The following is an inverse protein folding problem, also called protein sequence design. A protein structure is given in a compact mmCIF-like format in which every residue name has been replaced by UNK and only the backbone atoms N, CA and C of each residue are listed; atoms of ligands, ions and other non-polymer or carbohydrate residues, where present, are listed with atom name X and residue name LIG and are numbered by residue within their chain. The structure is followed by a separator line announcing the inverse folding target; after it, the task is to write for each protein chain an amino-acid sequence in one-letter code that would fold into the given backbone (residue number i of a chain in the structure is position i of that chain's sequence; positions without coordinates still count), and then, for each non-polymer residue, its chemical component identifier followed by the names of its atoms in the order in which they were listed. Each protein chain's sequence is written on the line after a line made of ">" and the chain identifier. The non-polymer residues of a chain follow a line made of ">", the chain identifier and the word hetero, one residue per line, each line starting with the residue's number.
data_IF_794435430262
#
_entry.id   IF_794435430262
#
_cell.length_a   1.000
_cell.length_b   1.000
_cell.length_c   1.000
_cell.angle_alpha   90.00
_cell.angle_beta   90.00
_cell.angle_gamma   90.00
#
_symmetry.space_group_name_H-M   'P 1'
#
loop_
_entity.id
_entity.type
_entity.pdbx_description
1 polymer ?
#
# COMPACT_ATOMS: atom_id res chain seq x y z
N UNK A 1 -4.81 -26.97 55.08
CA UNK A 1 -5.17 -27.53 53.71
C UNK A 1 -3.86 -27.35 53.03
N UNK A 2 -3.22 -28.41 52.50
CA UNK A 2 -2.29 -28.67 51.70
C UNK A 2 -2.59 -28.68 50.12
N UNK A 3 -2.07 -27.56 49.69
CA UNK A 3 -2.40 -27.39 47.86
C UNK A 3 -1.66 -28.43 47.45
N UNK A 4 -2.85 -29.44 46.49
CA UNK A 4 -2.12 -30.70 46.06
C UNK A 4 -2.30 -30.88 44.37
N UNK A 5 -2.51 -29.22 43.59
CA UNK A 5 -2.50 -29.25 42.59
C UNK A 5 -2.94 -28.05 42.26
N UNK A 6 -3.11 -27.89 40.63
CA UNK A 6 -4.17 -27.12 40.07
C UNK A 6 -4.50 -27.36 38.78
N UNK A 7 -5.75 -27.37 38.40
CA UNK A 7 -6.35 -27.62 37.13
C UNK A 7 -6.58 -26.35 36.40
N UNK A 8 -5.69 -26.62 34.78
CA UNK A 8 -5.76 -25.55 33.89
C UNK A 8 -6.37 -25.46 32.99
N UNK A 9 -7.25 -24.52 32.70
CA UNK A 9 -7.91 -24.11 31.39
C UNK A 9 -7.30 -23.50 30.80
N UNK A 10 -7.48 -23.12 29.48
CA UNK A 10 -7.46 -22.03 28.64
C UNK A 10 -8.80 -21.73 27.45
N UNK A 11 -9.11 -20.61 27.56
CA UNK A 11 -9.80 -19.95 26.78
C UNK A 11 -9.59 -19.06 25.92
N UNK A 12 -10.03 -18.82 24.65
CA UNK A 12 -9.59 -18.29 23.91
C UNK A 12 -10.73 -17.09 23.55
N UNK A 13 -10.46 -15.72 23.57
CA UNK A 13 -10.95 -14.61 23.95
C UNK A 13 -11.32 -13.49 22.82
N UNK A 14 -11.66 -12.66 22.20
CA UNK A 14 -11.72 -11.76 21.34
C UNK A 14 -11.70 -10.28 22.35
N UNK A 15 -10.50 -9.70 22.04
CA UNK A 15 -10.76 -8.47 22.31
C UNK A 15 -10.93 -7.12 21.20
N UNK A 16 -12.01 -6.83 21.30
CA UNK A 16 -12.44 -5.53 20.11
C UNK A 16 -11.28 -4.64 19.80
N UNK A 17 -11.24 -4.08 18.94
CA UNK A 17 -10.16 -3.43 18.46
C UNK A 17 -10.74 -2.12 19.23
N UNK A 18 -9.87 -0.84 19.42
CA UNK A 18 -10.56 0.69 20.10
C UNK A 18 -9.67 1.58 19.42
N UNK A 19 -10.35 2.89 19.00
CA UNK A 19 -9.85 4.08 19.16
C UNK A 19 -9.49 4.61 19.65
N UNK A 20 -8.53 5.61 19.89
CA UNK A 20 -7.63 6.32 20.78
C UNK A 20 -7.47 7.59 20.50
N UNK A 21 -7.75 8.59 21.22
CA UNK A 21 -6.96 10.05 20.89
C UNK A 21 -5.99 10.36 21.73
N UNK A 22 -5.11 10.67 20.86
CA UNK A 22 -3.83 10.96 21.78
C UNK A 22 -3.26 12.10 21.31
N UNK A 23 -3.60 13.35 22.30
CA UNK A 23 -3.35 14.26 22.70
C UNK A 23 -1.98 14.75 22.69
N UNK A 24 -1.30 15.76 21.76
CA UNK A 24 -0.08 16.21 21.72
C UNK A 24 -0.44 17.52 22.36
N UNK A 25 0.40 17.97 23.88
CA UNK A 25 0.18 19.16 24.38
C UNK A 25 1.68 19.93 24.33
N UNK A 26 1.55 20.83 24.02
CA UNK A 26 2.96 21.63 23.44
C UNK A 26 2.87 23.51 24.17
N UNK A 27 3.43 23.66 24.69
CA UNK A 27 3.37 24.45 26.17
C UNK A 27 4.13 25.78 25.72
N UNK A 28 3.72 26.95 25.00
CA UNK A 28 3.80 28.04 24.04
C UNK A 28 4.90 28.67 25.24
N UNK A 29 6.04 28.88 25.80
CA UNK A 29 6.73 29.86 26.74
C UNK A 29 7.14 31.35 25.86
N UNK A 30 7.20 32.57 26.48
CA UNK A 30 7.85 33.53 26.40
C UNK A 30 8.50 34.32 27.96
N UNK A 31 10.27 34.62 26.88
CA UNK A 31 10.85 35.19 27.81
C UNK A 31 10.45 36.61 28.65
N UNK A 32 10.41 36.91 29.69
CA UNK A 32 9.97 38.25 30.48
C UNK A 32 10.50 39.20 30.16
N UNK A 33 12.35 38.97 29.64
CA UNK A 33 12.98 40.20 29.39
C UNK A 33 12.64 40.52 27.91
N UNK A 34 12.99 39.22 26.65
CA UNK A 34 13.35 39.48 25.52
C UNK A 34 12.24 38.97 24.93
N UNK A 35 10.88 38.71 25.47
CA UNK A 35 9.31 38.69 25.00
C UNK A 35 9.91 37.43 23.63
N UNK A 36 10.93 37.00 23.40
CA UNK A 36 11.05 35.80 22.43
C UNK A 36 9.81 34.54 23.16
N UNK A 37 9.32 33.84 21.66
CA UNK A 37 8.30 32.73 22.20
C UNK A 37 9.31 31.82 21.82
N UNK A 38 9.12 30.39 22.28
CA UNK A 38 9.72 29.61 22.55
C UNK A 38 8.87 27.88 22.45
N UNK A 39 8.54 26.98 21.86
CA UNK A 39 7.75 26.11 21.62
C UNK A 39 8.32 25.09 20.79
N UNK A 40 8.07 23.69 21.72
CA UNK A 40 8.68 22.01 20.63
C UNK A 40 7.94 22.23 19.45
N UNK A 41 8.85 21.71 18.61
CA UNK A 41 7.86 21.39 16.93
C UNK A 41 7.06 20.38 17.32
N UNK A 42 6.06 20.36 16.42
CA UNK A 42 5.20 19.30 16.34
C UNK A 42 5.49 17.98 15.93
N UNK A 43 4.81 17.18 16.08
CA UNK A 43 5.24 15.59 16.20
C UNK A 43 5.24 15.58 14.98
N UNK A 44 5.84 14.28 14.32
CA UNK A 44 5.43 14.26 12.44
C UNK A 44 4.29 13.28 12.29
N UNK A 45 3.37 13.92 11.18
CA UNK A 45 2.33 13.02 10.72
C UNK A 45 3.16 12.43 9.99
N UNK A 46 2.21 11.28 9.59
CA UNK A 46 2.33 10.40 8.24
C UNK A 46 1.65 11.29 7.24
N UNK A 47 0.84 11.85 7.27
CA UNK A 47 -0.43 12.85 6.24
C UNK A 47 -0.22 14.28 6.88
N UNK A 48 0.62 15.07 6.84
CA UNK A 48 0.57 16.83 6.67
C UNK A 48 -0.97 17.01 7.47
N UNK A 49 -1.08 17.88 8.48
CA UNK A 49 -2.02 17.80 9.12
C UNK A 49 -2.97 17.60 9.15
N UNK A 50 -2.81 16.08 8.55
CA UNK A 50 -4.37 14.90 9.14
C UNK A 50 -4.19 15.03 10.29
N UNK A 51 -5.50 14.10 10.40
CA UNK A 51 -5.87 13.55 11.77
C UNK A 51 -5.59 12.38 12.42
N UNK A 52 -5.33 11.27 11.47
CA UNK A 52 -5.22 9.78 11.50
C UNK A 52 -3.39 9.98 11.94
N UNK A 53 -3.48 8.92 12.77
CA UNK A 53 -2.25 8.48 13.37
C UNK A 53 -1.65 7.37 12.44
N UNK A 54 -0.54 6.82 12.34
CA UNK A 54 -0.33 5.74 11.86
C UNK A 54 -0.81 4.15 11.68
N UNK A 55 -1.31 4.15 12.73
CA UNK A 55 -1.81 2.57 13.10
C UNK A 55 -3.28 2.48 12.59
N UNK A 56 -4.05 4.07 12.98
CA UNK A 56 -5.46 4.16 12.02
C UNK A 56 -5.41 3.44 10.19
N UNK A 57 -4.11 4.98 9.93
CA UNK A 57 -3.94 4.30 8.17
C UNK A 57 -3.20 3.45 7.59
N UNK A 58 -2.30 2.56 8.51
CA UNK A 58 -2.51 1.16 8.32
C UNK A 58 -3.39 0.53 8.62
N UNK A 59 -4.68 0.49 9.84
CA UNK A 59 -5.64 -0.28 9.77
C UNK A 59 -6.84 0.02 8.48
N UNK A 60 -6.97 1.42 8.24
CA UNK A 60 -7.33 1.06 6.77
C UNK A 60 -7.02 0.76 5.48
N UNK A 61 -6.30 0.37 5.48
CA UNK A 61 -5.47 0.27 3.79
C UNK A 61 -5.42 -1.26 3.99
N UNK A 62 -4.91 -2.35 5.72
CA UNK A 62 -5.26 -3.65 5.35
C UNK A 62 -6.75 -4.30 5.17
N UNK A 63 -7.39 -3.66 6.14
CA UNK A 63 -8.65 -3.91 5.58
C UNK A 63 -9.45 -3.61 4.46
N UNK A 64 -8.73 -2.63 3.67
CA UNK A 64 -8.95 -2.63 2.55
C UNK A 64 -8.28 -3.43 1.32
N UNK A 65 -7.55 -3.87 1.30
CA UNK A 65 -6.38 -4.53 0.74
C UNK A 65 -6.15 -6.06 0.48
N UNK A 66 -5.62 -6.16 1.88
CA UNK A 66 -5.69 -7.58 2.87
C UNK A 66 -7.45 -8.03 3.00
N UNK A 67 -7.92 -7.51 3.37
CA UNK A 67 -9.54 -7.90 3.88
C UNK A 67 -10.01 -7.63 3.20
N UNK A 68 -10.22 -6.87 1.76
CA UNK A 68 -11.14 -6.60 0.54
C UNK A 68 -12.40 -5.41 1.40
N UNK A 69 -12.47 -5.09 2.29
CA UNK A 69 -13.36 -4.01 3.06
C UNK A 69 -13.63 -2.91 2.41
N UNK A 70 -14.90 -2.69 1.59
CA UNK A 70 -14.80 -1.25 1.17
C UNK A 70 -15.00 -0.10 2.23
N UNK A 71 -14.27 0.90 2.04
CA UNK A 71 -14.56 2.06 2.26
C UNK A 71 -15.55 2.58 3.11
N UNK A 72 -16.75 2.51 2.22
CA UNK A 72 -18.18 2.37 2.66
C UNK A 72 -18.26 2.01 4.40
N UNK A 73 -18.04 0.71 4.20
CA UNK A 73 -18.32 -0.61 5.25
C UNK A 73 -17.53 -0.30 6.07
N UNK A 74 -16.16 0.16 6.19
CA UNK A 74 -14.71 0.52 7.06
C UNK A 74 -15.85 1.65 7.58
N UNK A 75 -16.32 3.01 6.96
CA UNK A 75 -17.28 3.88 7.57
C UNK A 75 -18.16 3.88 8.33
N UNK A 76 -19.09 2.75 7.92
CA UNK A 76 -20.32 2.36 9.40
C UNK A 76 -19.87 1.23 10.24
N UNK A 77 -18.68 1.05 10.46
CA UNK A 77 -17.92 -0.15 11.22
C UNK A 77 -17.22 1.16 12.40
N UNK A 78 -16.61 1.89 11.88
CA UNK A 78 -16.36 2.93 12.67
C UNK A 78 -17.30 4.11 13.22
N UNK A 79 -18.63 3.93 12.32
CA UNK A 79 -19.68 4.99 12.97
C UNK A 79 -20.02 3.86 14.40
N UNK A 80 -20.29 2.77 14.22
CA UNK A 80 -21.28 2.12 15.31
C UNK A 80 -19.96 2.30 16.63
N UNK A 81 -18.40 2.34 16.48
CA UNK A 81 -17.73 2.28 17.61
C UNK A 81 -17.64 4.09 18.27
N UNK A 82 -18.81 4.86 17.68
CA UNK A 82 -18.62 6.12 17.98
C UNK A 82 -17.81 6.92 17.32
N UNK A 83 -17.10 7.17 16.48
CA UNK A 83 -16.09 7.65 15.52
C UNK A 83 -16.58 7.70 13.87
N UNK A 84 -17.18 8.90 13.99
CA UNK A 84 -17.39 9.03 12.47
C UNK A 84 -16.62 9.43 11.50
N UNK A 85 -16.21 8.66 10.10
CA UNK A 85 -15.18 9.24 9.42
C UNK A 85 -16.30 8.83 8.00
N UNK A 86 -16.00 9.94 7.51
CA UNK A 86 -16.56 9.81 5.73
C UNK A 86 -15.92 9.04 5.08
N UNK A 87 -16.49 8.75 4.08
CA UNK A 87 -15.86 7.58 3.14
C UNK A 87 -14.71 8.18 1.84
N UNK A 88 -15.26 9.86 1.85
CA UNK A 88 -13.93 10.93 1.14
C UNK A 88 -12.90 10.85 1.85
N UNK A 89 -13.00 11.10 3.53
CA UNK A 89 -12.05 11.07 4.50
C UNK A 89 -11.10 10.12 3.96
N UNK A 90 -11.91 8.67 4.00
CA UNK A 90 -10.80 7.80 4.02
C UNK A 90 -10.57 7.34 2.48
N UNK A 91 -11.23 7.60 1.61
CA UNK A 91 -9.99 7.71 0.27
C UNK A 91 -9.23 8.91 0.59
N UNK A 92 -8.80 10.11 0.86
CA UNK A 92 -8.19 10.84 0.65
C UNK A 92 -6.83 10.52 1.58
N UNK A 93 -7.13 9.87 3.01
CA UNK A 93 -6.08 8.74 3.51
C UNK A 93 -5.40 7.63 2.65
N UNK A 94 -6.23 6.72 1.79
CA UNK A 94 -5.88 6.17 1.06
C UNK A 94 -4.97 6.44 0.01
N UNK A 95 -5.58 7.45 -0.90
CA UNK A 95 -4.36 8.27 -1.69
C UNK A 95 -3.04 9.13 -1.19
N UNK A 96 -3.16 9.89 0.61
CA UNK A 96 -2.29 10.35 1.50
C UNK A 96 -1.26 9.11 1.42
N UNK A 97 -1.70 8.15 1.79
CA UNK A 97 -0.36 6.57 2.35
C UNK A 97 -0.15 5.99 0.99
N UNK A 98 -0.74 6.21 -0.22
CA UNK A 98 -0.04 5.80 -1.50
C UNK A 98 1.56 6.69 -1.82
N UNK A 99 0.84 7.98 -1.75
CA UNK A 99 1.98 8.71 -1.82
C UNK A 99 3.93 8.63 -1.11
N UNK A 100 3.21 8.20 0.60
CA UNK A 100 4.04 7.99 1.26
C UNK A 100 5.23 6.51 0.71
N UNK A 101 4.37 5.37 0.25
CA UNK A 101 4.86 4.12 -0.35
C UNK A 101 5.24 4.26 -1.32
N UNK A 102 5.26 5.58 -2.02
CA UNK A 102 5.95 5.41 -3.67
C UNK A 102 7.65 5.35 -3.66
N UNK A 103 8.07 5.28 -2.62
CA UNK A 103 9.43 5.23 -2.39
C UNK A 103 10.26 4.00 -2.08
N UNK A 104 8.80 2.99 -1.69
CA UNK A 104 8.87 1.51 -1.51
C UNK A 104 8.50 0.98 -2.63
N UNK A 105 7.25 1.21 -3.28
CA UNK A 105 7.02 1.00 -4.78
C UNK A 105 8.38 1.10 -5.67
N UNK A 106 9.05 2.21 -5.62
CA UNK A 106 10.22 2.53 -6.74
C UNK A 106 11.60 1.30 -6.30
N UNK A 107 11.66 0.99 -5.06
CA UNK A 107 12.99 0.28 -4.57
C UNK A 107 12.67 -1.09 -5.27
N UNK A 108 11.31 -1.73 -4.71
CA UNK A 108 10.83 -2.40 -5.10
C UNK A 108 10.88 -3.24 -6.83
N UNK A 109 10.17 -2.12 -7.40
CA UNK A 109 10.44 -2.17 -8.90
C UNK A 109 12.01 -2.18 -9.30
N UNK A 110 12.76 -1.43 -8.57
CA UNK A 110 14.32 -1.81 -8.91
C UNK A 110 14.70 -3.23 -8.53
N UNK A 111 14.60 -3.73 -7.65
CA UNK A 111 14.98 -4.88 -7.28
C UNK A 111 14.20 -6.02 -8.05
N UNK A 112 13.00 -5.93 -8.43
CA UNK A 112 12.31 -6.95 -9.83
C UNK A 112 13.03 -6.80 -11.07
N UNK A 113 13.42 -5.75 -11.20
CA UNK A 113 14.01 -5.43 -12.90
C UNK A 113 15.46 -5.68 -12.74
N UNK A 114 16.15 -6.07 -11.72
CA UNK A 114 17.67 -6.17 -11.88
C UNK A 114 17.83 -7.13 -12.80
N UNK A 115 18.97 -7.09 -13.50
CA UNK A 115 19.19 -8.60 -14.53
C UNK A 115 19.06 -9.79 -14.18
N UNK A 116 18.76 -10.53 -14.91
CA UNK A 116 17.94 -11.81 -14.35
C UNK A 116 16.64 -11.77 -15.35
N UNK A 117 15.68 -13.14 -14.62
CA UNK A 117 14.67 -13.42 -15.12
C UNK A 117 13.01 -12.70 -14.46
N UNK A 118 12.54 -12.10 -15.09
CA UNK A 118 11.46 -11.92 -14.92
C UNK A 118 10.05 -12.29 -15.74
N UNK A 119 8.79 -12.56 -14.71
CA UNK A 119 7.59 -13.30 -15.30
C UNK A 119 7.34 -11.86 -15.74
N UNK A 120 6.00 -11.88 -16.45
CA UNK A 120 5.42 -10.65 -16.55
C UNK A 120 3.45 -11.18 -17.24
N UNK A 121 3.06 -10.38 -16.56
CA UNK A 121 1.30 -10.78 -17.24
C UNK A 121 0.77 -9.27 -16.82
N UNK A 122 -0.71 -9.64 -17.32
CA UNK A 122 -1.33 -8.34 -16.95
C UNK A 122 -3.12 -8.83 -16.72
N UNK A 123 -3.75 -8.30 -15.43
CA UNK A 123 -5.15 -8.62 -15.46
C UNK A 123 -5.87 -7.27 -15.55
N UNK A 124 -7.12 -7.65 -16.39
CA UNK A 124 -8.01 -6.60 -16.71
C UNK A 124 -8.68 -6.07 -15.14
N UNK A 125 -8.51 -4.70 -15.09
CA UNK A 125 -9.19 -4.08 -14.22
C UNK A 125 -10.63 -2.62 -14.25
N UNK A 126 -11.24 -3.11 -13.45
CA UNK A 126 -12.38 -1.95 -14.30
C UNK A 126 -12.09 -0.71 -13.03
N UNK A 127 -12.56 0.38 -13.48
CA UNK A 127 -11.69 2.17 -13.36
C UNK A 127 -13.24 2.60 -13.39
N UNK A 128 -13.31 3.29 -12.41
CA UNK A 128 -14.55 4.15 -12.12
C UNK A 128 -13.92 5.44 -13.16
N UNK A 129 -15.12 6.24 -14.10
CA UNK A 129 -14.94 7.26 -15.44
C UNK A 129 -15.79 8.10 -14.21
N UNK A 130 -15.32 9.16 -13.64
CA UNK A 130 -16.68 10.09 -13.03
C UNK A 130 -17.26 10.84 -14.88
N UNK A 131 -18.89 10.67 -14.38
CA UNK A 131 -19.67 11.43 -15.73
C UNK A 131 -20.10 10.55 -17.01
N UNK A 132 -18.97 9.40 -16.96
CA UNK A 132 -19.49 8.06 -17.97
C UNK A 132 -20.37 7.45 -17.84
N UNK A 133 -21.02 7.14 -16.71
CA UNK A 133 -22.19 6.13 -16.17
C UNK A 133 -21.32 4.95 -16.24
N UNK A 134 -20.58 4.35 -16.60
CA UNK A 134 -19.55 3.07 -16.50
C UNK A 134 -18.29 3.39 -16.87
N UNK A 135 -18.19 1.81 -15.94
CA UNK A 135 -16.67 1.99 -15.80
C UNK A 135 -15.82 1.60 -17.13
N UNK A 136 -14.42 1.94 -16.74
CA UNK A 136 -13.51 1.49 -18.08
C UNK A 136 -12.57 0.55 -17.99
N UNK A 137 -12.25 -0.50 -18.49
CA UNK A 137 -11.26 -1.57 -18.25
C UNK A 137 -9.94 -1.22 -18.69
N UNK A 138 -9.00 -0.92 -17.16
CA UNK A 138 -7.51 -0.57 -16.91
C UNK A 138 -7.01 -1.43 -17.39
N UNK A 139 -5.66 -1.91 -16.86
CA UNK A 139 -4.49 -2.79 -16.71
C UNK A 139 -3.84 -2.59 -15.76
N UNK A 140 -3.43 -3.90 -14.83
CA UNK A 140 -2.58 -4.17 -13.41
C UNK A 140 -1.71 -5.04 -14.25
N UNK A 141 -0.49 -4.60 -14.66
CA UNK A 141 0.70 -5.04 -15.00
C UNK A 141 1.55 -5.91 -13.97
N UNK A 142 1.65 -7.19 -13.74
CA UNK A 142 2.81 -7.90 -12.61
C UNK A 142 3.98 -8.78 -13.04
N UNK A 143 4.84 -7.58 -12.61
CA UNK A 143 6.48 -7.98 -12.45
C UNK A 143 6.86 -9.05 -11.73
N UNK A 144 7.11 -10.38 -11.70
CA UNK A 144 7.68 -11.24 -10.95
C UNK A 144 8.74 -11.98 -11.25
N UNK A 145 9.93 -11.37 -9.92
CA UNK A 145 11.05 -12.23 -9.81
C UNK A 145 10.47 -13.12 -8.63
N UNK A 146 10.82 -14.49 -9.39
CA UNK A 146 11.20 -15.75 -8.04
C UNK A 146 12.03 -16.90 -9.03
N UNK A 147 13.04 -16.85 -8.51
CA UNK A 147 14.38 -17.62 -8.86
C UNK A 147 14.46 -18.91 -8.12
N UNK A 148 13.44 -19.36 -6.77
CA UNK A 148 13.69 -19.95 -5.54
C UNK A 148 13.35 -21.82 -6.84
N UNK A 149 12.03 -21.83 -7.63
CA UNK A 149 12.36 -23.26 -8.40
C UNK A 149 14.46 -23.78 -8.99
N UNK A 150 14.92 -22.62 -9.55
CA UNK A 150 16.15 -22.94 -9.95
C UNK A 150 17.42 -22.73 -8.50
N UNK A 151 16.70 -22.96 -7.59
CA UNK A 151 17.84 -22.88 -6.43
C UNK A 151 17.90 -21.36 -6.12
N UNK A 152 17.64 -20.35 -6.50
CA UNK A 152 18.38 -19.17 -5.73
C UNK A 152 17.44 -19.07 -3.98
N UNK A 153 18.14 -18.27 -3.15
CA UNK A 153 18.20 -17.73 -2.02
C UNK A 153 17.59 -16.15 -2.35
N UNK A 154 17.52 -15.65 -3.18
CA UNK A 154 17.24 -14.39 -3.17
C UNK A 154 15.75 -14.46 -3.08
N UNK A 155 15.06 -13.26 -1.89
CA UNK A 155 13.47 -13.59 -1.62
C UNK A 155 12.80 -12.88 -3.25
N UNK A 156 11.59 -13.69 -3.38
CA UNK A 156 10.61 -13.45 -4.54
C UNK A 156 9.92 -12.33 -4.00
N UNK A 157 9.85 -11.72 -5.03
CA UNK A 157 8.96 -9.91 -4.96
C UNK A 157 8.35 -10.07 -6.28
N UNK A 158 6.91 -9.76 -6.06
CA UNK A 158 6.28 -8.65 -7.67
C UNK A 158 5.87 -7.39 -7.27
N UNK A 159 6.35 -6.55 -8.68
CA UNK A 159 6.26 -5.27 -8.53
C UNK A 159 4.74 -5.16 -9.53
N UNK A 160 4.21 -4.22 -9.39
CA UNK A 160 3.05 -4.11 -10.07
C UNK A 160 2.51 -2.39 -10.34
N UNK A 161 2.08 -2.70 -11.79
CA UNK A 161 1.99 -0.70 -12.77
C UNK A 161 0.95 -1.44 -13.48
N UNK A 162 0.19 0.19 -13.02
CA UNK A 162 -1.39 0.80 -13.47
C UNK A 162 -1.53 1.24 -15.26
N UNK A 163 -2.37 0.71 -15.96
CA UNK A 163 -2.08 1.80 -17.49
C UNK A 163 -3.81 1.50 -17.82
N UNK A 164 -4.03 2.63 -18.38
CA UNK A 164 -5.72 3.43 -18.84
C UNK A 164 -5.55 2.02 -19.61
N UNK A 165 -5.34 1.31 -20.54
CA UNK A 165 -5.76 0.13 -21.79
C UNK A 165 -4.70 -1.11 -22.04
N UNK A 166 -4.47 -1.87 -22.51
CA UNK A 166 -3.24 -2.89 -22.81
C UNK A 166 -2.64 -2.60 -23.81
N UNK A 167 -2.22 -1.38 -24.43
CA UNK A 167 -0.95 -1.14 -25.26
C UNK A 167 0.13 -1.45 -25.13
N UNK A 168 0.98 -2.29 -25.88
CA UNK A 168 2.05 -2.38 -25.95
C UNK A 168 3.37 -1.39 -25.06
N UNK A 169 2.94 -0.62 -25.64
CA UNK A 169 3.69 0.95 -25.15
C UNK A 169 3.80 0.97 -23.26
N UNK A 170 2.77 0.40 -22.87
CA UNK A 170 2.98 -0.05 -21.40
C UNK A 170 4.20 -0.78 -20.82
N UNK A 171 4.14 -1.88 -21.25
CA UNK A 171 5.33 -2.51 -21.43
C UNK A 171 6.28 -2.35 -21.69
N UNK A 172 6.69 -2.01 -23.14
CA UNK A 172 7.62 -1.61 -23.23
C UNK A 172 8.53 -0.32 -22.42
N UNK A 173 7.63 0.60 -22.09
CA UNK A 173 8.05 1.89 -20.72
C UNK A 173 8.46 1.43 -19.56
N UNK A 174 7.86 -0.17 -19.15
CA UNK A 174 7.81 -0.66 -17.68
C UNK A 174 9.52 -1.56 -17.54
N UNK A 175 9.77 -1.85 -18.91
CA UNK A 175 10.85 -2.43 -18.90
C UNK A 175 12.11 -2.19 -20.06
N UNK A 176 12.10 -1.08 -19.95
CA UNK A 176 12.79 -0.15 -20.65
C UNK A 176 14.22 -0.38 -20.34
N UNK A 177 14.28 -0.39 -18.80
CA UNK A 177 15.90 -0.69 -18.63
C UNK A 177 15.87 -1.85 -18.16
N UNK A 178 15.38 -3.07 -18.32
CA UNK A 178 15.44 -3.99 -17.62
C UNK A 178 16.31 -5.06 -19.11
N UNK A 179 17.30 -5.43 -18.50
CA UNK A 179 17.88 -6.53 -19.14
C UNK A 179 18.13 -7.79 -18.78
N UNK A 180 17.71 -9.24 -19.14
CA UNK A 180 17.47 -10.45 -18.91
C UNK A 180 16.63 -11.08 -19.44
N UNK A 181 15.96 -12.34 -19.03
CA UNK A 181 14.77 -13.17 -19.41
C UNK A 181 13.70 -12.42 -19.44
N UNK A 182 12.77 -12.18 -20.33
CA UNK A 182 11.28 -12.21 -20.12
C UNK A 182 10.40 -13.21 -20.23
N UNK A 183 9.46 -13.55 -19.27
CA UNK A 183 9.05 -14.82 -19.77
C UNK A 183 7.40 -14.15 -19.19
N UNK A 184 6.62 -14.22 -20.51
CA UNK A 184 5.52 -13.28 -20.70
C UNK A 184 4.26 -14.54 -21.24
N UNK A 185 3.19 -14.24 -21.58
CA UNK A 185 2.19 -15.06 -22.18
C UNK A 185 2.44 -14.61 -23.94
N UNK A 186 1.54 -15.04 -24.50
CA UNK A 186 1.77 -15.17 -26.31
C UNK A 186 1.05 -13.07 -26.40
N UNK A 187 1.07 -12.36 -25.77
CA UNK A 187 0.54 -11.18 -25.82
C UNK A 187 1.09 -10.44 -26.63
N UNK A 188 0.53 -9.87 -27.90
CA UNK A 188 1.54 -9.08 -28.99
C UNK A 188 1.84 -7.65 -28.33
N UNK A 189 1.32 -7.43 -27.40
CA UNK A 189 1.82 -6.12 -26.79
C UNK A 189 3.73 -6.68 -26.05
N UNK A 190 3.80 -7.60 -25.97
CA UNK A 190 5.21 -8.03 -25.83
C UNK A 190 6.21 -8.17 -26.89
N UNK A 191 6.19 -8.50 -28.17
CA UNK A 191 6.67 -9.21 -29.42
C UNK A 191 7.78 -7.79 -29.33
N UNK A 192 7.50 -6.87 -29.11
CA UNK A 192 8.49 -5.47 -29.72
C UNK A 192 9.65 -6.00 -28.55
N UNK A 193 9.66 -6.74 -27.36
CA UNK A 193 10.10 -6.32 -26.36
C UNK A 193 11.46 -7.74 -26.69
N UNK A 194 10.71 -8.92 -27.66
CA UNK A 194 11.38 -9.97 -27.86
C UNK A 194 12.68 -9.88 -29.27
N UNK A 195 11.83 -8.55 -30.00
CA UNK A 195 12.33 -8.46 -31.43
C UNK A 195 13.65 -7.35 -31.49
N UNK A 196 14.04 -6.83 -29.91
CA UNK A 196 14.68 -5.74 -29.51
C UNK A 196 16.14 -6.69 -29.57
N UNK A 197 16.94 -6.90 -29.89
CA UNK A 197 18.41 -7.26 -30.13
C UNK A 197 18.94 -6.91 -28.70
N UNK A 198 18.93 -6.89 -27.46
CA UNK A 198 19.36 -6.33 -26.15
C UNK A 198 20.96 -6.69 -26.36
N UNK A 199 22.01 -5.87 -26.73
CA UNK A 199 23.22 -5.89 -26.81
C UNK A 199 23.62 -5.87 -25.27
#
# INVERSE_FOLDING_TARGET
>A
LIAIGEDVSEVLEYVPASFKVIRHVRPKLSCSQCRTFVQAPAPQRPIDRGLPGPNLLAHVLVAKYGDHLPLYRQSEIYAREGVELSRSTLADWVGGSAKLLDLLVLALKDYVLQPGKVHADDTPVPVLEPGRGKTKTGRLWAYVRDDRASGSTDPPAAWFAYSPDRKGEHPLRHLREFSGVLQADAYAGFEALYETERK
#
